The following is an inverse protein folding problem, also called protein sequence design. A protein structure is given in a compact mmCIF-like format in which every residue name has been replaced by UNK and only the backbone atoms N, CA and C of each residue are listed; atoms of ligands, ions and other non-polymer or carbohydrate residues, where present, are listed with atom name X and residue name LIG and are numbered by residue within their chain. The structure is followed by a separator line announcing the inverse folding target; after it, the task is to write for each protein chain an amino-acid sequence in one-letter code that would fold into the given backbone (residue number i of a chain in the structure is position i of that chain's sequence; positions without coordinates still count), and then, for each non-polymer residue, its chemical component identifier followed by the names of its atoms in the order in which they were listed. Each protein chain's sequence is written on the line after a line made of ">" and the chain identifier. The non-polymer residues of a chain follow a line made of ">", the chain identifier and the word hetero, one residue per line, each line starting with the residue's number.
data_IF_115469517066
#
_entry.id   IF_115469517066
#
_cell.length_a   1.000
_cell.length_b   1.000
_cell.length_c   1.000
_cell.angle_alpha   90.00
_cell.angle_beta   90.00
_cell.angle_gamma   90.00
#
_symmetry.space_group_name_H-M   'P 1'
#
loop_
_entity.id
_entity.type
_entity.pdbx_description
1 polymer ?
#
# COMPACT_ATOMS: atom_id res chain seq x y z
N UNK A 1 10.33 9.34 26.77
CA UNK A 1 9.02 8.63 25.85
C UNK A 1 9.50 8.71 24.43
N UNK A 2 10.40 8.11 24.67
CA UNK A 2 10.37 6.83 23.17
C UNK A 2 9.20 7.36 21.89
N UNK A 3 9.32 7.57 21.22
CA UNK A 3 8.20 7.64 19.77
C UNK A 3 8.94 6.67 19.03
N UNK A 4 8.27 5.12 19.63
CA UNK A 4 8.40 4.51 18.19
C UNK A 4 8.22 4.68 16.99
N UNK A 5 9.41 4.87 16.21
CA UNK A 5 9.54 5.27 14.97
C UNK A 5 9.00 4.25 14.30
N UNK A 6 7.84 3.93 13.27
CA UNK A 6 6.78 2.82 12.69
C UNK A 6 7.71 3.02 11.01
N UNK A 7 7.85 1.78 10.72
CA UNK A 7 8.26 1.99 9.49
C UNK A 7 7.61 0.90 8.33
N UNK A 8 7.29 0.93 7.27
CA UNK A 8 6.07 0.63 6.56
C UNK A 8 6.89 0.11 5.12
N UNK A 9 7.34 -1.52 4.95
CA UNK A 9 7.52 -1.65 3.37
C UNK A 9 6.11 -2.28 2.74
N UNK A 10 6.33 -1.82 1.60
CA UNK A 10 5.13 -1.88 0.93
C UNK A 10 5.42 -2.27 -1.00
N UNK A 11 4.50 -2.63 -1.06
CA UNK A 11 4.19 -3.47 -2.43
C UNK A 11 3.02 -2.22 -2.88
N UNK A 12 3.12 -2.10 -4.34
CA UNK A 12 2.09 -1.82 -5.24
C UNK A 12 2.43 -1.86 -6.30
N UNK A 13 1.30 -2.64 -6.62
CA UNK A 13 0.75 -3.15 -8.22
C UNK A 13 0.14 -2.28 -8.90
N UNK A 14 0.65 -1.51 -10.55
CA UNK A 14 -0.30 -1.08 -11.36
C UNK A 14 -0.85 -1.99 -12.26
N UNK A 15 -1.95 -1.29 -13.27
CA UNK A 15 -2.83 -1.62 -13.91
C UNK A 15 -1.93 -2.52 -15.06
N UNK A 16 -0.66 -1.84 -15.59
CA UNK A 16 0.07 -2.68 -16.24
C UNK A 16 1.00 -3.95 -15.74
N UNK A 17 0.39 -4.67 -15.24
CA UNK A 17 1.11 -5.59 -13.86
C UNK A 17 2.59 -5.33 -13.46
N UNK A 18 2.62 -4.07 -13.43
CA UNK A 18 4.24 -3.71 -12.63
C UNK A 18 4.17 -3.58 -11.08
N UNK A 19 5.23 -4.15 -10.34
CA UNK A 19 5.32 -4.40 -9.01
C UNK A 19 6.42 -3.32 -8.58
N UNK A 20 6.21 -2.15 -8.04
CA UNK A 20 6.97 -1.26 -7.21
C UNK A 20 7.28 -1.85 -5.19
N UNK A 21 8.09 -2.18 -5.48
CA UNK A 21 8.43 -2.17 -3.61
C UNK A 21 9.11 -0.68 -3.05
N UNK A 22 8.60 -0.31 -2.01
CA UNK A 22 9.53 1.06 -1.29
C UNK A 22 9.24 0.44 0.36
N UNK A 23 9.74 1.83 1.29
CA UNK A 23 10.02 1.67 1.92
C UNK A 23 9.42 3.48 2.43
N UNK A 24 8.79 3.73 3.68
CA UNK A 24 7.90 4.73 3.87
C UNK A 24 8.24 4.47 5.54
N UNK A 25 8.29 5.97 6.26
CA UNK A 25 7.53 5.75 7.50
C UNK A 25 5.87 6.55 7.66
N UNK A 26 5.84 6.78 6.70
CA UNK A 26 4.37 7.31 6.63
C UNK A 26 3.73 7.06 5.46
N UNK A 27 3.07 5.40 5.16
CA UNK A 27 2.20 5.08 4.37
C UNK A 27 1.01 5.63 3.65
N UNK A 28 -0.16 6.16 4.32
CA UNK A 28 -1.01 7.42 3.88
C UNK A 28 -0.59 8.35 3.35
N UNK A 29 0.50 8.71 3.52
CA UNK A 29 1.18 10.27 2.77
C UNK A 29 1.49 9.59 1.32
N UNK A 30 2.48 8.74 1.73
CA UNK A 30 2.82 8.76 0.72
C UNK A 30 2.39 7.49 -0.98
N UNK A 31 1.62 6.86 -0.20
CA UNK A 31 0.27 6.50 -1.53
C UNK A 31 -0.35 7.85 -1.99
N UNK A 32 -1.09 8.60 -1.21
CA UNK A 32 -1.59 10.01 -1.71
C UNK A 32 -0.80 10.39 -2.48
N UNK A 33 0.48 10.73 -2.33
CA UNK A 33 2.05 11.86 -3.05
C UNK A 33 1.33 10.58 -4.34
N UNK A 34 2.03 9.01 -4.45
CA UNK A 34 1.95 8.09 -5.56
C UNK A 34 0.69 8.33 -6.22
N UNK A 35 -0.32 8.55 -5.98
CA UNK A 35 -1.88 8.38 -6.28
C UNK A 35 -1.79 10.16 -7.34
N UNK A 36 -1.11 10.94 -6.39
CA UNK A 36 -0.98 12.25 -7.18
C UNK A 36 -2.17 13.53 -6.25
N UNK A 37 -1.12 13.94 -5.20
CA UNK A 37 -1.86 15.32 -4.46
C UNK A 37 -1.77 16.66 -5.16
N UNK A 38 -2.97 17.04 -5.54
CA UNK A 38 -3.10 18.15 -6.24
C UNK A 38 -3.65 18.67 -7.36
N UNK A 39 -4.61 17.75 -8.41
CA UNK A 39 -5.02 18.20 -9.17
C UNK A 39 -6.22 16.97 -9.53
N UNK A 40 -7.49 17.28 -10.33
CA UNK A 40 -8.84 17.31 -9.83
C UNK A 40 -9.06 16.61 -12.03
N UNK A 41 -7.91 16.35 -12.12
CA UNK A 41 -7.76 15.93 -13.61
C UNK A 41 -6.78 15.10 -13.87
N UNK A 42 -7.14 13.10 -13.99
CA UNK A 42 -6.28 12.86 -14.58
C UNK A 42 -5.38 11.77 -13.68
N UNK A 43 -5.45 11.61 -12.47
CA UNK A 43 -5.36 10.64 -11.95
C UNK A 43 -6.24 9.52 -12.62
N UNK A 44 -7.52 9.66 -13.17
CA UNK A 44 -8.30 8.95 -13.21
C UNK A 44 -8.49 7.92 -14.53
N UNK A 45 -7.06 8.08 -15.59
CA UNK A 45 -7.61 6.96 -16.85
C UNK A 45 -6.34 5.55 -16.35
N UNK A 46 -5.76 5.47 -16.11
CA UNK A 46 -4.55 4.04 -16.84
C UNK A 46 -3.25 3.85 -15.83
N UNK A 47 -3.34 4.50 -14.42
CA UNK A 47 -2.05 4.22 -13.60
C UNK A 47 -2.79 4.35 -12.32
N UNK A 48 -3.48 3.77 -12.05
CA UNK A 48 -3.89 3.39 -10.35
C UNK A 48 -2.98 2.01 -9.96
N UNK A 49 -2.25 2.89 -8.80
CA UNK A 49 -1.30 2.00 -8.32
C UNK A 49 -1.65 1.06 -6.93
N UNK A 50 -2.07 0.36 -7.14
CA UNK A 50 -3.22 -0.49 -5.68
C UNK A 50 -2.38 -0.67 -4.93
N UNK A 51 -2.37 -0.79 -3.54
CA UNK A 51 -0.95 -1.06 -2.55
C UNK A 51 -2.09 -2.19 -2.62
N UNK A 52 -1.15 -3.17 -2.99
CA UNK A 52 -1.54 -4.99 -2.50
C UNK A 52 -0.95 -5.84 -1.94
N UNK A 53 0.11 -5.43 -1.07
CA UNK A 53 0.56 -5.61 0.39
C UNK A 53 1.35 -4.56 0.97
N UNK A 54 1.38 -4.42 2.84
CA UNK A 54 2.39 -4.14 3.37
C UNK A 54 2.87 -4.82 4.57
N UNK A 55 3.91 -4.40 5.18
CA UNK A 55 4.81 -4.73 6.50
C UNK A 55 5.00 -3.62 7.09
N UNK A 56 4.93 -3.95 8.58
CA UNK A 56 5.08 -2.69 9.55
C UNK A 56 6.31 -3.16 10.46
N UNK A 57 7.36 -2.30 10.69
CA UNK A 57 8.34 -2.67 11.67
C UNK A 57 9.08 -0.96 12.29
N UNK A 58 9.34 -1.95 13.38
CA UNK A 58 9.94 -0.91 14.05
C UNK A 58 11.11 -0.37 14.16
N UNK A 59 12.13 -1.27 13.54
CA UNK A 59 13.46 -0.46 12.83
C UNK A 59 13.95 -0.47 11.22
N UNK A 60 14.55 0.77 10.95
CA UNK A 60 14.61 0.68 9.93
C UNK A 60 15.51 0.45 8.98
N UNK A 61 16.26 -0.22 9.65
CA UNK A 61 17.54 -1.42 9.29
C UNK A 61 17.00 -2.38 8.75
N UNK A 62 15.71 -3.02 9.43
CA UNK A 62 14.90 -4.18 9.46
C UNK A 62 14.01 -3.78 8.25
N UNK A 63 13.29 -2.49 7.77
CA UNK A 63 12.47 -2.51 6.93
C UNK A 63 13.42 -2.29 5.29
N UNK A 64 15.13 -1.74 5.87
CA UNK A 64 15.78 -1.66 4.04
C UNK A 64 16.25 -2.76 3.75
N UNK A 65 16.20 -3.96 4.91
CA UNK A 65 16.53 -5.45 4.73
C UNK A 65 15.81 -6.02 4.12
N UNK A 66 14.77 -5.58 4.45
CA UNK A 66 13.33 -6.34 3.99
C UNK A 66 13.09 -5.98 2.58
N UNK A 67 13.23 -4.50 2.12
CA UNK A 67 12.96 -4.21 0.74
C UNK A 67 14.06 -4.23 -0.09
N UNK A 68 15.45 -4.36 0.45
CA UNK A 68 16.56 -5.22 -1.18
C UNK A 68 16.09 -6.68 -0.82
N UNK A 69 15.58 -7.71 -0.05
CA UNK A 69 15.42 -9.05 0.17
C UNK A 69 14.14 -9.15 -1.10
N UNK A 70 12.92 -8.46 -0.73
CA UNK A 70 11.97 -8.04 -2.12
C UNK A 70 12.12 -7.83 -3.04
N UNK A 71 12.82 -6.56 -3.20
CA UNK A 71 13.63 -6.13 -4.74
C UNK A 71 14.51 -7.44 -5.47
N UNK A 72 15.45 -8.21 -5.10
CA UNK A 72 15.98 -8.71 -4.73
C UNK A 72 15.40 -10.35 -5.44
N UNK A 73 14.11 -10.50 -5.57
CA UNK A 73 13.15 -11.48 -5.54
C UNK A 73 12.77 -11.51 -7.49
N UNK A 74 12.70 -12.85 -7.66
CA UNK A 74 11.90 -13.11 -8.62
C UNK A 74 10.49 -12.48 -8.88
N UNK A 75 9.78 -12.42 -9.88
CA UNK A 75 8.19 -11.59 -10.23
C UNK A 75 7.30 -12.79 -9.63
N UNK A 76 7.56 -13.89 -9.88
CA UNK A 76 6.80 -15.27 -9.09
C UNK A 76 6.87 -15.05 -7.56
N UNK A 77 7.80 -15.10 -6.80
CA UNK A 77 8.11 -14.87 -5.34
C UNK A 77 7.29 -13.69 -4.88
N UNK A 78 7.45 -12.57 -5.71
CA UNK A 78 6.90 -11.29 -5.42
C UNK A 78 4.90 -11.33 -5.46
N UNK A 79 4.80 -12.66 -6.29
CA UNK A 79 3.72 -12.39 -6.66
C UNK A 79 2.40 -13.78 -5.16
N UNK A 80 3.97 -14.57 -5.38
CA UNK A 80 3.69 -15.33 -3.91
C UNK A 80 3.20 -14.72 -2.60
N UNK A 81 4.55 -13.93 -2.62
CA UNK A 81 3.92 -13.24 -1.35
C UNK A 81 2.55 -12.22 -1.39
N UNK A 82 2.33 -11.34 -2.08
CA UNK A 82 1.26 -10.83 -2.01
C UNK A 82 -0.39 -11.46 -1.95
N UNK A 83 -0.09 -12.67 -2.92
CA UNK A 83 -1.29 -13.89 -2.91
C UNK A 83 -1.34 -14.45 -1.25
N UNK A 84 0.02 -15.11 -0.63
CA UNK A 84 -0.19 -15.38 0.49
C UNK A 84 -1.13 -14.45 1.47
N UNK A 85 -0.99 -12.98 1.27
CA UNK A 85 -1.37 -12.07 2.47
C UNK A 85 -2.90 -11.35 1.86
N UNK A 86 -3.15 -11.21 0.42
CA UNK A 86 -4.13 -10.95 -0.44
C UNK A 86 -4.45 -11.68 -1.55
N UNK A 87 -4.80 -12.60 -1.30
CA UNK A 87 -5.12 -13.46 -2.76
C UNK A 87 -5.82 -12.84 -3.71
N UNK A 88 -6.92 -11.96 -3.54
CA UNK A 88 -7.52 -11.53 -4.57
C UNK A 88 -7.15 -9.83 -4.72
N UNK A 89 -5.65 -9.27 -4.43
CA UNK A 89 -4.91 -8.38 -5.17
C UNK A 89 -6.15 -7.13 -4.97
N UNK A 90 -6.61 -6.94 -3.75
CA UNK A 90 -7.54 -5.89 -3.33
C UNK A 90 -7.26 -4.73 -2.67
N UNK A 91 -7.30 -3.65 -3.14
CA UNK A 91 -6.45 -2.68 -3.05
C UNK A 91 -6.83 -2.12 -1.24
N UNK A 92 -6.00 -2.45 -0.52
CA UNK A 92 -5.55 -2.26 0.92
C UNK A 92 -5.38 -0.89 1.08
N UNK A 93 -4.92 -0.19 0.80
CA UNK A 93 -5.17 1.61 0.79
C UNK A 93 -6.53 2.32 1.02
N UNK A 94 -7.74 1.30 0.13
CA UNK A 94 -9.23 1.78 1.22
C UNK A 94 -9.37 1.01 2.04
N UNK A 95 -8.99 -0.41 2.01
CA UNK A 95 -9.37 -1.08 3.64
C UNK A 95 -8.69 -0.18 4.81
N UNK A 96 -7.36 0.21 4.06
CA UNK A 96 -6.37 0.66 5.88
C UNK A 96 -7.38 2.23 5.91
N UNK A 97 -7.38 2.82 4.84
CA UNK A 97 -8.03 4.67 5.06
C UNK A 97 -8.95 4.98 4.39
N UNK A 98 -9.79 4.53 3.72
CA UNK A 98 -11.18 4.29 2.86
C UNK A 98 -12.17 4.85 3.66
N UNK A 99 -12.41 5.91 4.12
CA UNK A 99 -13.49 6.42 4.83
C UNK A 99 -14.82 5.00 4.79
N UNK A 100 -14.75 5.03 6.24
CA UNK A 100 -16.36 3.94 6.43
C UNK A 100 -17.49 4.42 5.74
N UNK A 101 -17.98 3.66 4.35
CA UNK A 101 -18.93 4.21 4.09
C UNK A 101 -19.28 3.61 5.12
N UNK A 102 -19.53 4.41 6.30
CA UNK A 102 -21.18 3.78 7.35
C UNK A 102 -22.41 4.38 6.22
N UNK A 103 -22.74 3.29 6.08
CA UNK A 103 -24.64 3.19 5.80
C UNK A 103 -24.74 3.17 7.07
N UNK A 104 -25.16 4.79 7.50
CA UNK A 104 -26.51 4.42 8.44
C UNK A 104 -27.78 4.79 7.58
N UNK A 105 -28.20 3.55 7.47
CA UNK A 105 -29.24 2.59 6.93
C UNK A 105 -30.04 3.31 8.54
N UNK A 106 -31.43 3.57 8.40
CA UNK A 106 -32.13 3.57 9.67
C UNK A 106 -32.15 4.15 10.99
N UNK A 107 -32.87 5.61 11.13
CA UNK A 107 -33.52 6.01 11.76
C UNK A 107 -34.74 6.15 10.97
N UNK A 108 -35.84 5.78 10.72
CA UNK A 108 -36.43 5.86 11.87
C UNK A 108 -37.85 6.97 12.27
N UNK A 109 -38.52 7.45 10.70
CA UNK A 109 -39.60 8.44 10.91
C UNK A 109 -40.72 8.00 9.62
#
# INVERSE_FOLDING_TARGET
>A
MMLSKQYYVYITASASKRLYVGVTNNLQRRIIEHRGEGVDTFAKKYAITKLVYFEQTQEIMSAIKREKQIKGWTRAKKIALIESANPEWRDLYVELFGEEATFSDSSGC
#
